data_IF_748529740312
#
_entry.id   IF_748529740312
#
_cell.length_a   1.000
_cell.length_b   1.000
_cell.length_c   1.000
_cell.angle_alpha   90.00
_cell.angle_beta   90.00
_cell.angle_gamma   90.00
#
_symmetry.space_group_name_H-M   'P 1'
#
loop_
_entity.id
_entity.type
_entity.pdbx_description
1 polymer ?
#
# COMPACT_ATOMS: atom_id res chain seq x y z
N UNK A 1 15.49 -7.13 -9.75
CA UNK A 1 15.36 -6.10 -9.73
C UNK A 1 14.15 -5.57 -10.25
N UNK A 2 12.95 -4.82 -9.29
CA UNK A 2 12.17 -4.38 -9.86
C UNK A 2 11.88 -3.20 -10.12
N UNK A 3 10.99 -2.41 -11.13
CA UNK A 3 10.68 -1.38 -11.78
C UNK A 3 9.41 -1.16 -11.65
N UNK A 4 9.61 0.07 -10.86
CA UNK A 4 8.11 0.96 -10.66
C UNK A 4 8.14 2.38 -11.38
N UNK A 5 7.44 2.08 -12.17
CA UNK A 5 7.15 3.59 -13.26
C UNK A 5 6.06 4.39 -12.14
N UNK A 6 6.44 5.69 -12.37
CA UNK A 6 5.64 6.44 -12.27
C UNK A 6 5.57 7.74 -13.24
N UNK A 7 4.77 8.56 -13.75
CA UNK A 7 4.54 9.65 -14.30
C UNK A 7 3.51 10.59 -14.13
N UNK A 8 3.93 12.22 -13.78
CA UNK A 8 2.92 13.16 -13.34
C UNK A 8 2.66 14.81 -14.00
N UNK A 9 1.71 15.09 -14.70
CA UNK A 9 1.88 16.28 -15.15
C UNK A 9 1.04 17.28 -14.84
N UNK A 10 1.26 18.56 -14.42
CA UNK A 10 0.44 19.70 -14.25
C UNK A 10 0.66 20.78 -15.31
N UNK A 11 -0.59 21.25 -15.23
CA UNK A 11 -0.56 22.25 -16.52
C UNK A 11 -1.12 23.62 -15.81
N UNK A 12 -0.74 24.75 -15.73
CA UNK A 12 -1.31 26.04 -15.14
C UNK A 12 -1.91 26.91 -16.39
N UNK A 13 -3.79 26.51 -16.33
CA UNK A 13 -4.00 27.10 -17.81
C UNK A 13 -4.49 28.77 -17.24
N UNK A 14 -4.30 29.00 -16.23
CA UNK A 14 -4.19 30.44 -15.71
C UNK A 14 -3.56 31.31 -16.40
N UNK A 15 -2.43 31.29 -16.13
CA UNK A 15 -1.22 31.59 -17.10
C UNK A 15 -1.09 31.42 -19.11
N UNK A 16 -0.92 30.16 -19.17
CA UNK A 16 -1.04 29.79 -20.58
C UNK A 16 -2.03 30.61 -21.64
N UNK A 17 -3.43 30.95 -20.60
CA UNK A 17 -3.91 31.64 -21.78
C UNK A 17 -4.58 33.14 -21.64
N UNK A 18 -4.49 33.63 -22.40
CA UNK A 18 -4.45 35.30 -22.21
C UNK A 18 -6.20 35.40 -22.64
N UNK A 19 -6.87 36.26 -21.41
CA UNK A 19 -8.24 36.39 -22.26
C UNK A 19 -9.00 35.33 -21.43
N UNK A 20 -8.58 34.88 -20.16
CA UNK A 20 -9.20 34.46 -19.21
C UNK A 20 -10.50 35.34 -18.38
N UNK A 21 -11.73 35.18 -18.28
CA UNK A 21 -13.10 36.05 -17.51
C UNK A 21 -12.04 36.74 -15.86
N UNK A 22 -12.06 37.67 -15.51
CA UNK A 22 -11.63 38.37 -14.43
C UNK A 22 -12.07 37.81 -13.40
N UNK A 23 -12.94 36.89 -12.54
CA UNK A 23 -13.53 36.47 -12.00
C UNK A 23 -12.70 35.02 -11.42
N UNK A 24 -11.87 34.60 -12.45
CA UNK A 24 -10.82 33.32 -12.71
C UNK A 24 -9.51 33.77 -12.15
N UNK A 25 -8.71 33.83 -11.06
CA UNK A 25 -7.55 34.15 -10.40
C UNK A 25 -6.59 32.75 -10.49
N UNK A 26 -6.66 31.76 -10.84
CA UNK A 26 -6.10 30.58 -10.72
C UNK A 26 -6.78 29.50 -11.38
N UNK A 27 -5.64 29.11 -12.09
CA UNK A 27 -6.59 27.83 -12.69
C UNK A 27 -5.45 26.33 -13.46
N UNK A 28 -5.72 25.67 -12.26
CA UNK A 28 -4.47 24.60 -12.67
C UNK A 28 -4.97 22.99 -12.85
N UNK A 29 -4.44 22.23 -13.80
CA UNK A 29 -5.44 20.80 -13.63
C UNK A 29 -4.03 19.94 -13.79
N UNK A 30 -4.08 18.52 -13.35
CA UNK A 30 -3.07 17.73 -12.74
C UNK A 30 -3.44 16.26 -12.80
N UNK A 31 -2.46 15.52 -13.11
CA UNK A 31 -2.92 14.08 -13.45
C UNK A 31 -1.68 13.01 -13.57
N UNK A 32 -1.74 12.31 -12.76
CA UNK A 32 -0.70 11.57 -12.24
C UNK A 32 -1.27 9.98 -12.48
N UNK A 33 0.05 9.30 -12.71
CA UNK A 33 0.16 7.71 -12.51
C UNK A 33 0.92 7.27 -12.03
N UNK A 34 1.00 6.28 -11.12
CA UNK A 34 2.11 5.49 -10.73
C UNK A 34 1.81 3.79 -10.62
N UNK A 35 2.85 3.01 -10.55
CA UNK A 35 2.93 1.88 -9.67
C UNK A 35 3.80 1.88 -8.47
N UNK A 36 3.64 0.91 -7.75
CA UNK A 36 4.58 0.84 -6.70
C UNK A 36 4.14 -0.76 -6.46
N UNK A 37 5.36 -1.47 -5.98
CA UNK A 37 5.17 -2.98 -5.31
C UNK A 37 4.96 -2.90 -3.87
N UNK A 38 4.24 -3.81 -3.31
CA UNK A 38 3.91 -4.08 -1.72
C UNK A 38 4.35 -5.30 -1.40
N UNK A 39 5.54 -5.58 -0.73
CA UNK A 39 5.81 -6.78 -0.11
C UNK A 39 5.60 -6.91 1.37
N UNK A 40 5.05 -6.92 1.70
CA UNK A 40 4.11 -7.20 3.30
C UNK A 40 4.12 -9.11 3.72
N UNK A 41 6.08 -9.31 3.52
CA UNK A 41 6.19 -10.29 3.90
C UNK A 41 7.87 -9.99 4.60
N UNK A 42 7.78 -11.12 5.44
CA UNK A 42 9.36 -10.64 5.66
C UNK A 42 10.87 -11.49 5.02
N UNK A 43 12.42 -10.97 5.00
CA UNK A 43 12.92 -11.14 3.96
C UNK A 43 13.17 -13.09 3.82
N UNK A 44 12.83 -13.46 4.96
CA UNK A 44 13.06 -15.08 4.97
C UNK A 44 11.36 -16.14 4.60
N UNK A 45 10.41 -15.73 4.72
CA UNK A 45 9.60 -15.80 5.07
C UNK A 45 9.05 -16.93 3.54
N UNK A 46 9.80 -16.61 2.69
CA UNK A 46 9.58 -17.35 1.30
C UNK A 46 10.33 -18.93 1.43
N UNK A 47 11.58 -18.94 3.17
CA UNK A 47 12.13 -20.16 2.95
C UNK A 47 11.79 -20.86 4.31
N UNK A 48 11.88 -21.87 3.68
CA UNK A 48 11.17 -23.37 4.92
C UNK A 48 12.64 -23.58 5.84
N UNK A 49 12.70 -22.81 7.05
CA UNK A 49 14.09 -23.44 7.96
C UNK A 49 13.40 -24.13 8.62
N UNK A 50 14.77 -24.97 8.82
CA UNK A 50 13.95 -25.93 10.28
C UNK A 50 14.80 -25.66 11.77
N UNK A 51 13.68 -25.56 12.84
CA UNK A 51 14.26 -25.15 14.17
C UNK A 51 14.50 -26.38 14.56
N UNK A 52 15.70 -27.08 15.18
CA UNK A 52 15.96 -27.78 15.75
C UNK A 52 15.74 -27.63 17.27
N UNK A 53 13.95 -27.86 17.45
CA UNK A 53 14.06 -27.56 18.99
C UNK A 53 13.92 -29.37 19.24
N UNK A 54 14.88 -28.95 20.42
CA UNK A 54 15.25 -30.36 21.56
C UNK A 54 13.78 -30.71 22.31
N UNK A 55 12.96 -31.05 22.25
CA UNK A 55 12.01 -31.48 23.19
C UNK A 55 12.94 -32.31 24.20
N UNK A 56 12.81 -31.59 25.47
CA UNK A 56 13.09 -32.11 26.77
C UNK A 56 12.69 -33.34 27.03
N UNK A 57 13.49 -34.09 27.47
CA UNK A 57 12.80 -35.40 27.73
C UNK A 57 12.87 -35.49 29.29
N UNK A 58 11.82 -35.58 30.32
CA UNK A 58 12.12 -35.31 31.42
C UNK A 58 13.44 -36.21 32.45
N UNK A 59 14.02 -37.35 31.76
CA UNK A 59 15.03 -38.24 31.96
C UNK A 59 16.06 -37.60 31.27
N UNK A 60 16.41 -36.73 30.76
CA UNK A 60 17.43 -36.33 29.27
C UNK A 60 18.20 -34.81 29.25
N UNK A 61 17.08 -34.31 30.20
CA UNK A 61 17.60 -32.71 30.24
C UNK A 61 17.22 -31.80 29.04
N UNK A 62 17.49 -30.78 28.62
CA UNK A 62 17.33 -30.08 27.91
C UNK A 62 18.56 -29.96 26.53
N UNK A 63 19.23 -31.26 26.80
CA UNK A 63 19.95 -31.69 25.51
C UNK A 63 19.52 -32.47 24.50
N UNK A 64 19.04 -31.12 23.32
CA UNK A 64 18.38 -31.95 22.46
C UNK A 64 19.02 -32.42 21.25
N UNK A 65 20.77 -32.39 21.82
CA UNK A 65 21.96 -32.89 20.75
C UNK A 65 21.70 -34.05 20.94
N UNK A 66 21.37 -35.25 21.65
CA UNK A 66 21.92 -36.08 21.67
C UNK A 66 20.57 -37.57 21.45
N UNK A 67 19.55 -37.14 20.70
CA UNK A 67 18.66 -37.76 20.34
C UNK A 67 18.57 -38.19 19.41
N UNK A 68 18.69 -39.24 18.16
CA UNK A 68 18.42 -39.25 17.14
C UNK A 68 17.46 -38.90 15.73
N UNK A 69 16.39 -38.73 16.73
CA UNK A 69 14.96 -38.10 16.54
C UNK A 69 14.55 -36.99 17.13
N UNK A 70 15.34 -35.89 16.27
CA UNK A 70 15.41 -34.26 16.84
C UNK A 70 13.85 -34.06 15.62
N UNK A 71 12.57 -34.10 15.96
CA UNK A 71 11.49 -33.79 15.43
C UNK A 71 12.29 -32.09 14.61
N UNK A 72 12.24 -31.93 13.55
CA UNK A 72 12.11 -30.90 12.94
C UNK A 72 11.30 -30.22 12.97
N UNK A 73 11.06 -29.23 13.69
CA UNK A 73 9.42 -28.42 13.31
C UNK A 73 10.16 -27.72 12.41
N UNK A 74 8.94 -27.54 11.14
CA UNK A 74 9.51 -26.72 10.51
C UNK A 74 9.10 -25.04 10.84
N UNK A 75 9.85 -24.25 11.13
CA UNK A 75 10.21 -22.70 11.41
C UNK A 75 9.98 -22.21 9.96
N UNK A 76 8.82 -21.03 9.53
CA UNK A 76 8.95 -20.21 8.75
C UNK A 76 9.71 -18.68 9.79
N UNK A 77 10.80 -17.96 9.45
CA UNK A 77 11.34 -16.93 10.51
C UNK A 77 10.71 -15.88 10.34
N UNK A 78 9.60 -16.07 11.96
CA UNK A 78 9.34 -15.06 12.39
C UNK A 78 7.67 -15.93 12.73
N UNK A 79 6.89 -16.95 12.62
CA UNK A 79 6.06 -17.36 12.66
C UNK A 79 5.89 -19.05 12.78
N UNK A 80 5.53 -19.01 14.04
CA UNK A 80 5.60 -20.96 14.32
C UNK A 80 4.14 -21.36 14.42
N UNK A 81 3.61 -20.66 14.01
CA UNK A 81 1.75 -20.63 13.65
C UNK A 81 1.31 -22.00 12.46
N UNK A 82 2.37 -22.83 11.61
CA UNK A 82 1.96 -23.67 10.90
C UNK A 82 1.71 -23.40 9.72
N UNK A 83 2.43 -22.02 9.33
CA UNK A 83 2.31 -21.49 7.93
C UNK A 83 3.59 -22.43 6.69
N UNK A 84 3.04 -23.14 5.76
CA UNK A 84 3.98 -23.26 4.69
C UNK A 84 4.47 -22.00 4.03
N UNK A 85 5.77 -22.04 3.96
CA UNK A 85 6.25 -21.47 3.40
C UNK A 85 6.29 -21.32 1.82
N UNK A 86 5.99 -20.07 0.77
CA UNK A 86 5.75 -20.04 -0.82
C UNK A 86 6.63 -19.40 -1.49
N UNK A 87 7.64 -20.12 -1.96
CA UNK A 87 8.62 -19.58 -2.63
C UNK A 87 8.26 -18.86 -4.38
N UNK A 88 7.25 -19.06 -4.24
CA UNK A 88 6.57 -18.58 -5.88
C UNK A 88 5.70 -17.33 -5.11
N UNK A 89 5.84 -16.74 -3.75
CA UNK A 89 5.38 -15.25 -3.63
C UNK A 89 6.03 -14.25 -4.44
N UNK A 90 5.27 -13.95 -4.96
CA UNK A 90 5.76 -12.03 -5.71
C UNK A 90 5.17 -10.96 -4.95
N UNK A 91 5.65 -9.68 -4.89
CA UNK A 91 5.50 -8.69 -4.60
C UNK A 91 3.78 -8.24 -5.28
N UNK A 92 2.82 -7.88 -4.44
CA UNK A 92 2.03 -7.27 -4.93
C UNK A 92 2.07 -5.84 -5.37
N UNK A 93 1.21 -5.48 -6.68
CA UNK A 93 1.55 -4.70 -6.95
C UNK A 93 0.37 -3.18 -7.20
N UNK A 94 0.26 -2.56 -6.77
CA UNK A 94 -0.40 -1.44 -6.30
C UNK A 94 -0.48 -0.46 -7.74
N UNK A 95 -1.50 0.19 -8.35
CA UNK A 95 -1.64 1.01 -9.73
C UNK A 95 -2.33 1.93 -9.19
N UNK A 96 -2.43 3.28 -8.85
CA UNK A 96 -3.09 4.37 -9.06
C UNK A 96 -2.75 5.63 -10.11
N UNK A 97 -4.16 5.90 -10.05
CA UNK A 97 -4.59 6.97 -11.48
C UNK A 97 -5.24 8.47 -10.81
N UNK A 98 -4.32 9.30 -10.78
CA UNK A 98 -5.52 10.46 -10.11
C UNK A 98 -5.34 11.65 -10.85
N UNK A 99 -5.84 12.31 -10.71
CA UNK A 99 -6.64 13.57 -11.80
C UNK A 99 -7.16 14.45 -10.41
N UNK A 100 -7.05 15.56 -10.96
CA UNK A 100 -7.32 16.86 -9.92
C UNK A 100 -7.21 18.34 -10.64
N UNK A 101 -8.16 19.10 -10.34
CA UNK A 101 -7.86 20.39 -10.41
C UNK A 101 -8.17 21.12 -9.71
N UNK A 102 -7.02 22.53 -9.56
CA UNK A 102 -7.36 23.68 -8.38
C UNK A 102 -7.57 25.11 -9.25
N UNK A 103 -8.60 25.44 -8.15
CA UNK A 103 -9.09 26.95 -9.34
C UNK A 103 -9.27 27.39 -8.05
N UNK A 104 -9.07 28.90 -8.26
CA UNK A 104 -9.21 30.10 -7.13
C UNK A 104 -10.09 31.24 -8.25
N UNK A 105 -10.94 31.91 -7.24
CA UNK A 105 -12.04 33.00 -7.67
C UNK A 105 -12.11 34.15 -6.80
N UNK A 106 -12.11 35.25 -7.50
CA UNK A 106 -12.77 36.26 -7.06
C UNK A 106 -11.43 36.64 -6.44
N UNK A 107 -9.87 37.15 -7.07
CA UNK A 107 -8.66 37.32 -6.61
C UNK A 107 -8.44 36.77 -5.07
N UNK A 108 -8.39 35.60 -5.35
CA UNK A 108 -8.27 34.43 -4.26
C UNK A 108 -9.13 34.42 -3.20
N UNK A 109 -10.29 34.66 -3.38
CA UNK A 109 -11.10 34.81 -2.18
C UNK A 109 -12.13 33.64 -1.74
N UNK A 110 -11.77 32.68 -2.63
CA UNK A 110 -12.59 31.37 -3.23
C UNK A 110 -11.79 30.45 -4.09
N UNK A 111 -11.57 29.26 -3.37
CA UNK A 111 -10.75 28.65 -3.88
C UNK A 111 -11.39 27.16 -3.93
N UNK A 112 -11.31 25.80 -4.50
CA UNK A 112 -12.15 24.75 -4.90
C UNK A 112 -10.71 24.02 -5.55
N UNK A 113 -10.65 23.16 -4.72
CA UNK A 113 -9.57 21.82 -5.40
C UNK A 113 -9.87 20.67 -5.43
N UNK A 114 -10.36 20.06 -6.40
CA UNK A 114 -11.29 18.37 -6.88
C UNK A 114 -10.23 17.59 -6.91
N UNK A 115 -9.89 16.52 -6.65
CA UNK A 115 -9.38 15.32 -6.86
C UNK A 115 -9.98 14.18 -6.62
N UNK A 116 -10.20 12.98 -8.24
CA UNK A 116 -10.55 12.14 -8.23
C UNK A 116 -9.06 11.18 -8.30
N UNK A 117 -9.55 9.61 -7.20
CA UNK A 117 -8.29 9.03 -7.40
C UNK A 117 -9.22 7.32 -7.92
N UNK A 118 -8.41 6.28 -7.89
CA UNK A 118 -8.83 5.08 -8.03
C UNK A 118 -7.11 4.62 -8.13
N UNK A 119 -7.33 4.05 -7.31
CA UNK A 119 -6.27 2.99 -6.61
C UNK A 119 -6.53 1.31 -6.75
N UNK A 120 -5.86 0.67 -7.38
CA UNK A 120 -6.12 -0.73 -7.63
C UNK A 120 -4.90 -1.54 -7.61
N UNK A 121 -4.90 -2.50 -5.95
CA UNK A 121 -3.67 -3.30 -5.75
C UNK A 121 -3.91 -4.59 -6.38
N UNK A 122 -2.99 -5.10 -7.06
CA UNK A 122 -3.25 -6.96 -7.72
C UNK A 122 -2.44 -7.74 -6.99
N UNK A 123 -2.65 -8.88 -6.72
CA UNK A 123 -1.46 -10.28 -6.37
C UNK A 123 -1.63 -9.99 -4.89
N UNK A 124 -2.49 -9.27 -4.28
CA UNK A 124 -2.00 -9.49 -2.73
C UNK A 124 -1.92 -10.59 -2.35
N UNK A 125 -1.35 -10.80 -1.09
CA UNK A 125 -0.81 -11.65 -0.69
C UNK A 125 -1.18 -11.98 0.67
N UNK A 126 -2.34 -13.18 0.46
CA UNK A 126 -3.76 -13.33 1.37
C UNK A 126 -3.20 -14.37 1.92
N UNK A 127 -3.26 -14.83 3.14
CA UNK A 127 -3.04 -16.03 4.05
C UNK A 127 -4.67 -17.51 3.86
N UNK A 128 -4.25 -18.42 3.07
CA UNK A 128 -4.91 -19.06 2.91
C UNK A 128 -4.72 -20.34 3.96
N UNK A 129 -6.38 -20.69 4.58
CA UNK A 129 -6.18 -22.21 4.95
C UNK A 129 -6.21 -23.24 4.33
N UNK A 130 -4.89 -24.27 4.79
CA UNK A 130 -4.87 -25.27 4.20
C UNK A 130 -5.25 -27.19 4.65
N UNK A 131 -5.32 -27.99 4.35
CA UNK A 131 -5.61 -29.37 4.65
C UNK A 131 -4.38 -29.47 5.88
N UNK A 132 -4.83 -29.84 7.09
CA UNK A 132 -4.03 -30.26 8.61
C UNK A 132 -3.52 -31.31 7.89
N UNK A 133 -3.45 -32.24 6.95
CA UNK A 133 -2.65 -33.36 6.32
C UNK A 133 -1.97 -33.30 5.73
N UNK A 134 -1.37 -32.14 5.01
CA UNK A 134 -0.15 -31.47 5.16
C UNK A 134 0.90 -30.91 6.31
N UNK A 135 0.40 -31.34 7.41
CA UNK A 135 1.40 -30.98 8.66
C UNK A 135 1.11 -29.63 8.98
N UNK A 136 0.29 -28.73 7.78
CA UNK A 136 0.37 -27.16 8.10
C UNK A 136 -1.57 -26.82 8.02
N UNK A 137 -1.42 -25.24 8.73
CA UNK A 137 -2.49 -25.06 8.78
C UNK A 137 -2.71 -24.03 7.71
N UNK A 138 -1.75 -23.21 7.56
CA UNK A 138 -1.83 -22.34 6.68
C UNK A 138 -0.56 -21.61 5.12
N UNK A 139 -0.84 -21.29 4.01
CA UNK A 139 -0.01 -20.58 3.35
C UNK A 139 -0.39 -19.59 2.80
N UNK A 140 0.55 -18.32 2.22
CA UNK A 140 0.07 -17.25 1.88
C UNK A 140 0.63 -17.37 0.18
N UNK A 141 -0.43 -16.77 -0.27
CA UNK A 141 -1.00 -16.92 -2.01
C UNK A 141 -1.02 -15.38 -2.33
N UNK A 142 -0.42 -15.63 -3.59
CA UNK A 142 -0.87 -14.01 -4.14
C UNK A 142 -2.40 -14.29 -4.39
N UNK A 143 -3.47 -13.78 -4.68
CA UNK A 143 -4.58 -13.78 -5.16
C UNK A 143 -5.45 -12.75 -4.95
N UNK A 144 -5.10 -12.04 -3.60
CA UNK A 144 -5.69 -10.64 -3.50
C UNK A 144 -5.90 -9.41 -4.95
N UNK A 145 -6.94 -9.08 -4.73
CA UNK A 145 -7.41 -7.73 -5.64
C UNK A 145 -8.00 -6.70 -4.40
N UNK A 146 -7.76 -5.62 -4.29
CA UNK A 146 -8.20 -4.29 -3.99
C UNK A 146 -8.24 -3.27 -4.69
N UNK A 147 -9.69 -2.56 -5.06
CA UNK A 147 -9.80 -1.35 -5.76
C UNK A 147 -10.44 -0.13 -4.61
N UNK A 148 -9.88 0.77 -4.71
CA UNK A 148 -10.14 2.01 -3.66
C UNK A 148 -10.69 3.38 -5.02
N UNK A 149 -11.79 3.44 -4.99
CA UNK A 149 -12.13 4.98 -5.89
C UNK A 149 -12.52 5.83 -4.78
N UNK A 150 -12.42 7.13 -5.16
CA UNK A 150 -12.89 8.16 -4.52
C UNK A 150 -12.42 9.58 -4.90
N UNK A 151 -13.67 10.54 -4.29
CA UNK A 151 -13.07 12.13 -4.66
C UNK A 151 -13.17 12.67 -3.75
N UNK A 152 -12.49 13.27 -3.26
CA UNK A 152 -12.02 14.25 -2.59
C UNK A 152 -12.35 16.02 -3.04
N UNK A 153 -12.69 16.67 -2.10
CA UNK A 153 -13.08 18.08 -2.41
C UNK A 153 -12.80 18.98 -1.10
N UNK A 154 -11.81 20.02 -1.56
CA UNK A 154 -11.56 21.02 -0.78
C UNK A 154 -11.92 22.41 -1.53
N UNK A 155 -12.80 22.92 -0.35
CA UNK A 155 -13.52 24.39 -0.40
C UNK A 155 -13.05 25.27 0.41
N UNK A 156 -12.54 26.23 -0.07
CA UNK A 156 -11.51 27.34 0.84
C UNK A 156 -11.94 28.75 0.66
N UNK A 157 -12.45 29.70 1.60
CA UNK A 157 -13.35 31.01 1.36
C UNK A 157 -12.32 32.02 2.48
N UNK A 158 -12.29 33.10 2.11
CA UNK A 158 -12.34 34.26 2.63
C UNK A 158 -13.44 35.46 2.59
N UNK A 159 -14.84 35.00 3.22
CA UNK A 159 -16.02 35.74 2.87
C UNK A 159 -15.21 37.51 3.68
N UNK A 160 -14.46 37.60 4.58
CA UNK A 160 -14.61 38.65 4.43
C UNK A 160 -13.15 39.01 4.94
N UNK A 161 -12.42 40.28 3.95
CA UNK A 161 -11.78 40.99 3.80
C UNK A 161 -11.49 42.28 4.32
N UNK A 162 -10.78 42.61 5.30
CA UNK A 162 -10.54 44.27 5.81
C UNK A 162 -9.78 44.23 7.22
N UNK A 163 -10.24 45.25 7.62
CA UNK A 163 -9.20 45.01 9.23
C UNK A 163 -9.21 43.81 9.87
N UNK A 164 -10.53 43.17 9.61
CA UNK A 164 -10.69 41.77 10.24
C UNK A 164 -10.83 41.04 9.16
N UNK A 165 -9.86 40.04 8.97
CA UNK A 165 -9.83 38.99 7.80
C UNK A 165 -10.79 37.40 8.26
N UNK A 166 -11.48 36.92 7.92
CA UNK A 166 -12.27 35.41 8.47
C UNK A 166 -11.94 34.48 7.10
N UNK A 167 -11.32 33.64 7.46
CA UNK A 167 -11.11 32.08 6.30
C UNK A 167 -11.27 31.13 6.60
N UNK A 168 -12.00 30.42 5.73
CA UNK A 168 -13.29 28.96 6.18
C UNK A 168 -12.23 27.89 5.17
#
# INVERSE_FOLDING_TARGET
>A
NVFYPSVGASFVFSDAFTGLPSWLSFGKVRASWAQVGLANIGPYDVNVTYSLNGNSHPSLGTAGTLVPHTMATFSSAGNNNGNIPNPQLIPAVSEEIEFGFDTRFFNNRLGLDFTYYSQKTTKDIVRATISRASGFGTTDINVGELQNKGVEILLTGTPVQGDLTWDV
#
